data_IF_268377633274
#
_entry.id   IF_268377633274
#
_cell.length_a   1.000
_cell.length_b   1.000
_cell.length_c   1.000
_cell.angle_alpha   90.00
_cell.angle_beta   90.00
_cell.angle_gamma   90.00
#
_symmetry.space_group_name_H-M   'P 1'
#
loop_
_entity.id
_entity.type
_entity.pdbx_description
1 polymer ?
#
# COMPACT_ATOMS: atom_id res chain seq x y z
N UNK A 1 -2.03 -9.87 0.47
CA UNK A 1 -3.62 -10.62 -0.04
C UNK A 1 -3.14 -11.44 -0.89
N UNK A 2 -4.31 -12.27 -0.93
CA UNK A 2 -4.85 -12.85 -2.48
C UNK A 2 -5.62 -11.78 -3.69
N UNK A 3 -4.76 -11.94 -4.77
CA UNK A 3 -5.74 -11.32 -5.73
C UNK A 3 -5.13 -12.06 -7.57
N UNK A 4 -6.01 -12.41 -7.85
CA UNK A 4 -5.63 -13.23 -9.43
C UNK A 4 -4.87 -12.60 -10.22
N UNK A 5 -4.09 -13.63 -10.91
CA UNK A 5 -3.00 -13.30 -11.66
C UNK A 5 -3.83 -12.08 -12.72
N UNK A 6 -4.85 -12.85 -13.30
CA UNK A 6 -5.77 -11.46 -14.46
C UNK A 6 -5.80 -10.26 -13.78
N UNK A 7 -6.00 -9.88 -12.71
CA UNK A 7 -6.97 -8.61 -12.07
C UNK A 7 -5.20 -8.34 -11.57
N UNK A 8 -4.23 -8.83 -10.68
CA UNK A 8 -3.41 -8.06 -9.64
C UNK A 8 -2.80 -6.90 -10.11
N UNK A 9 -2.25 -6.81 -11.40
CA UNK A 9 -1.95 -5.66 -12.15
C UNK A 9 -3.03 -4.14 -12.37
N UNK A 10 -4.07 -4.68 -12.37
CA UNK A 10 -5.06 -3.47 -12.36
C UNK A 10 -4.80 -3.37 -11.07
N UNK A 11 -5.03 -3.81 -10.24
CA UNK A 11 -5.39 -4.18 -8.75
C UNK A 11 -4.27 -2.72 -8.33
N UNK A 12 -2.80 -3.13 -8.66
CA UNK A 12 -1.92 -1.96 -8.30
C UNK A 12 -2.25 -0.97 -9.22
N UNK A 13 -2.45 -0.72 -10.01
CA UNK A 13 -2.37 -0.09 -11.15
C UNK A 13 -3.14 1.47 -10.63
N UNK A 14 -4.61 0.88 -9.36
CA UNK A 14 -5.62 1.98 -9.33
C UNK A 14 -5.31 1.79 -7.48
N UNK A 15 -4.15 1.37 -7.17
CA UNK A 15 -4.12 1.97 -5.93
C UNK A 15 -3.03 2.61 -6.13
N UNK A 16 -1.61 2.33 -7.09
CA UNK A 16 -0.71 3.69 -7.25
C UNK A 16 -1.18 4.81 -7.58
N UNK A 17 -2.58 4.87 -8.51
CA UNK A 17 -3.19 6.11 -9.35
C UNK A 17 -3.61 6.54 -7.91
N UNK A 18 -4.43 5.65 -6.95
CA UNK A 18 -5.22 6.56 -5.34
C UNK A 18 -4.03 7.42 -4.65
N UNK A 19 -2.98 6.86 -4.14
CA UNK A 19 -2.29 7.23 -3.93
C UNK A 19 -1.10 8.45 -4.47
N UNK A 20 -0.51 8.44 -5.76
CA UNK A 20 -0.30 9.36 -6.19
C UNK A 20 -1.17 10.74 -6.47
N UNK A 21 -2.58 10.09 -6.60
CA UNK A 21 -3.35 11.50 -6.29
C UNK A 21 -3.89 12.17 -5.30
N UNK A 22 -3.62 11.50 -4.29
CA UNK A 22 -3.17 11.84 -2.65
C UNK A 22 -2.03 12.61 -2.13
N UNK A 23 -1.28 12.34 -3.05
CA UNK A 23 0.33 13.28 -2.76
C UNK A 23 0.25 14.46 -3.94
N UNK A 24 -0.35 14.47 -5.20
CA UNK A 24 -0.85 15.51 -5.99
C UNK A 24 -1.63 16.40 -5.27
N UNK A 25 -2.72 16.32 -4.63
CA UNK A 25 -3.39 16.84 -3.79
C UNK A 25 -2.92 17.65 -2.27
N UNK A 26 -1.72 17.40 -1.75
CA UNK A 26 -1.25 17.16 -0.39
C UNK A 26 -2.10 16.75 0.62
N UNK A 27 -2.50 15.55 0.02
CA UNK A 27 -3.60 15.03 1.48
C UNK A 27 -2.33 14.54 2.23
N UNK A 28 -2.82 14.21 3.41
CA UNK A 28 -2.72 13.45 4.45
C UNK A 28 -2.63 11.59 4.56
N UNK A 29 -2.03 11.05 4.75
CA UNK A 29 -2.04 9.91 5.55
C UNK A 29 -2.03 9.92 7.05
N UNK A 30 -2.77 8.93 8.15
CA UNK A 30 -1.74 9.00 9.67
C UNK A 30 -2.08 10.63 9.76
N UNK A 31 -2.61 11.29 9.52
CA UNK A 31 -2.78 13.10 9.60
C UNK A 31 -1.10 13.58 9.40
N UNK A 32 -0.16 12.84 8.90
CA UNK A 32 0.74 13.52 8.28
C UNK A 32 1.06 13.29 6.71
N UNK A 33 2.05 14.08 6.16
CA UNK A 33 2.09 14.61 4.29
C UNK A 33 2.73 13.41 4.27
N UNK A 34 2.53 13.01 3.05
CA UNK A 34 2.95 11.93 1.83
C UNK A 34 4.12 13.02 1.47
N UNK A 35 5.55 12.66 1.65
CA UNK A 35 6.59 12.96 1.35
C UNK A 35 6.90 12.17 0.04
N UNK A 36 6.83 11.20 -0.03
CA UNK A 36 7.56 10.87 -1.64
C UNK A 36 6.64 9.73 -1.68
N UNK A 37 6.04 9.47 -3.19
CA UNK A 37 5.64 8.64 -4.05
C UNK A 37 6.82 7.69 -4.94
N UNK A 38 6.72 6.38 -4.77
CA UNK A 38 7.85 6.10 -5.50
C UNK A 38 6.91 4.76 -6.62
N UNK A 39 6.78 4.89 -8.06
CA UNK A 39 5.69 4.08 -8.90
C UNK A 39 6.74 2.85 -9.76
N UNK A 40 7.63 2.84 -9.35
CA UNK A 40 8.63 1.71 -10.12
C UNK A 40 8.33 -0.08 -8.99
N UNK A 41 8.12 -0.98 -10.27
CA UNK A 41 7.54 -2.24 -9.66
C UNK A 41 6.37 -1.89 -8.38
N UNK A 42 5.68 -1.16 -8.72
CA UNK A 42 4.39 -1.08 -7.72
C UNK A 42 4.29 0.22 -7.08
N UNK A 43 3.66 0.45 -5.87
CA UNK A 43 3.77 1.87 -4.98
C UNK A 43 4.56 1.87 -3.54
N UNK A 44 5.60 2.58 -3.92
CA UNK A 44 5.76 2.63 -2.25
C UNK A 44 6.05 4.08 -1.89
N UNK A 45 4.91 4.75 -0.83
CA UNK A 45 4.81 5.77 -0.44
C UNK A 45 5.19 6.08 1.36
N UNK A 46 5.81 7.12 1.03
CA UNK A 46 6.85 7.26 2.63
C UNK A 46 6.22 8.45 3.24
N UNK A 47 6.01 9.06 4.51
CA UNK A 47 5.56 9.91 5.04
C UNK A 47 6.78 10.95 5.52
N UNK A 48 6.29 11.87 6.33
CA UNK A 48 7.28 13.03 6.74
C UNK A 48 8.01 12.55 8.11
N UNK A 49 7.20 11.47 8.34
CA UNK A 49 8.28 10.92 9.73
C UNK A 49 9.18 9.59 9.53
N UNK A 50 9.03 9.55 8.20
CA UNK A 50 9.78 8.28 7.79
C UNK A 50 8.86 7.42 7.66
N UNK A 51 7.84 6.85 8.40
CA UNK A 51 7.00 5.32 8.16
C UNK A 51 6.80 5.35 6.66
N UNK A 52 6.65 4.09 5.96
CA UNK A 52 6.52 3.94 5.06
C UNK A 52 5.93 2.50 4.48
N UNK A 53 4.86 2.57 3.57
CA UNK A 53 4.13 1.27 2.78
C UNK A 53 4.34 0.87 1.66
N UNK A 54 4.52 -0.04 1.26
CA UNK A 54 4.85 -0.81 -0.32
C UNK A 54 3.58 -1.72 -1.10
N UNK A 55 2.96 -1.51 -2.05
CA UNK A 55 2.36 -2.37 -2.40
C UNK A 55 2.45 -2.70 -4.02
N UNK A 56 2.76 -4.30 -4.36
CA UNK A 56 3.32 -4.83 -5.74
C UNK A 56 2.30 -5.72 -5.33
N UNK A 57 2.42 -6.07 -7.27
CA UNK A 57 1.85 -7.36 -8.01
C UNK A 57 3.34 -8.53 -7.42
N UNK A 58 2.78 -9.61 -6.88
CA UNK A 58 3.89 -10.83 -6.93
C UNK A 58 4.11 -11.68 -7.94
N UNK A 59 5.72 -11.29 -8.84
CA UNK A 59 5.64 -12.14 -10.26
C UNK A 59 5.54 -13.16 -10.13
N UNK A 60 5.44 -14.34 -8.84
CA UNK A 60 5.41 -15.55 -9.59
C UNK A 60 3.82 -16.50 -8.65
N UNK A 61 3.23 -15.68 -7.93
CA UNK A 61 2.00 -15.64 -7.37
C UNK A 61 0.76 -14.90 -7.70
N UNK A 62 -0.05 -15.49 -7.51
CA UNK A 62 -1.71 -15.26 -7.45
C UNK A 62 -1.92 -14.22 -6.43
N UNK A 63 -1.22 -13.25 -5.77
CA UNK A 63 -0.81 -12.15 -4.65
C UNK A 63 -0.54 -11.04 -4.76
N UNK A 64 -1.18 -10.15 -3.93
CA UNK A 64 -0.08 -9.15 -3.35
C UNK A 64 0.76 -8.78 -2.41
N UNK A 65 1.83 -8.41 -2.69
CA UNK A 65 2.65 -8.23 -1.72
C UNK A 65 2.37 -7.11 -0.99
N UNK A 66 2.03 -6.77 -0.08
CA UNK A 66 2.37 -5.22 1.06
C UNK A 66 3.25 -5.39 2.20
N UNK A 67 4.51 -4.28 2.45
CA UNK A 67 5.87 -4.09 3.06
C UNK A 67 5.32 -2.95 3.62
N UNK A 68 5.32 -3.01 5.24
CA UNK A 68 5.48 -1.77 5.94
C UNK A 68 6.60 -1.30 6.76
N UNK A 69 6.85 -0.33 7.33
CA UNK A 69 8.00 -0.01 8.78
C UNK A 69 7.61 1.42 8.86
N UNK A 70 8.45 1.34 10.00
CA UNK A 70 8.39 2.64 10.34
C UNK A 70 9.60 2.82 11.38
N UNK A 71 10.44 3.75 11.21
CA UNK A 71 11.41 4.28 12.31
C UNK A 71 10.95 4.31 13.21
N UNK A 72 9.84 5.47 13.60
CA UNK A 72 8.99 5.65 15.00
C UNK A 72 8.76 4.93 15.98
N UNK A 73 7.77 4.03 15.70
CA UNK A 73 7.15 3.20 16.43
C UNK A 73 6.48 2.04 15.54
N UNK A 74 6.19 0.81 16.14
CA UNK A 74 5.61 -0.88 15.85
C UNK A 74 3.83 -0.05 15.82
N UNK A 75 3.47 0.97 16.69
CA UNK A 75 2.38 0.87 16.39
C UNK A 75 2.17 1.82 15.21
N UNK A 76 2.99 2.94 14.63
CA UNK A 76 2.91 3.93 13.34
C UNK A 76 3.14 2.97 12.16
N UNK A 77 4.29 1.64 12.82
CA UNK A 77 4.05 1.02 11.25
C UNK A 77 2.57 -0.19 11.06
N UNK A 78 1.96 -0.76 12.52
CA UNK A 78 0.66 -1.44 12.42
C UNK A 78 -0.39 -0.36 11.75
N UNK A 79 -0.46 1.43 12.30
CA UNK A 79 -1.77 2.03 11.57
C UNK A 79 -0.94 2.32 9.92
N UNK A 80 -0.13 2.09 9.46
CA UNK A 80 0.23 1.89 8.10
C UNK A 80 -0.10 0.92 7.74
N UNK A 81 -0.01 -0.27 8.00
CA UNK A 81 -0.37 -1.59 7.82
C UNK A 81 -2.17 -0.98 7.46
N UNK A 82 -2.88 -0.74 8.47
CA UNK A 82 -4.08 -0.66 9.02
C UNK A 82 -5.01 -0.11 7.30
N UNK A 83 -4.04 0.97 6.86
CA UNK A 83 -4.57 1.92 6.12
C UNK A 83 -4.84 1.68 5.03
N UNK A 84 -3.60 0.75 4.07
CA UNK A 84 -3.03 -0.04 3.53
C UNK A 84 -4.33 -0.90 2.89
N UNK A 85 -4.22 -1.83 4.17
CA UNK A 85 -5.10 -3.17 4.33
C UNK A 85 -6.90 -2.38 3.73
N UNK A 86 -7.03 -1.07 5.32
CA UNK A 86 -8.59 -0.91 4.55
C UNK A 86 -8.58 -0.35 3.11
N UNK A 87 -7.61 0.17 2.58
CA UNK A 87 -7.60 0.43 0.96
C UNK A 87 -8.01 -0.66 0.23
N UNK A 88 -7.17 -1.64 0.20
CA UNK A 88 -7.21 -3.38 -0.37
C UNK A 88 -8.67 -3.54 -0.64
N UNK A 89 -8.76 -3.87 1.07
CA UNK A 89 -10.08 -4.29 1.14
C UNK A 89 -11.30 -4.03 0.58
N UNK A 90 -11.20 -2.57 0.51
CA UNK A 90 -12.57 -1.86 -0.56
C UNK A 90 -12.38 -2.37 -2.16
N UNK A 91 -11.22 -3.34 -2.47
CA UNK A 91 -10.51 -3.58 -4.15
C UNK A 91 -11.83 -4.99 -4.12
N UNK A 92 -12.75 -4.93 -4.60
CA UNK A 92 -13.54 -6.26 -5.39
C UNK A 92 -12.68 -7.76 -5.43
N UNK A 93 -11.61 -7.43 -6.03
CA UNK A 93 -10.46 -8.48 -6.52
C UNK A 93 -9.66 -8.89 -5.72
N UNK A 94 -9.44 -8.57 -4.46
CA UNK A 94 -8.32 -8.37 -3.17
C UNK A 94 -8.73 -9.06 -2.20
N UNK A 95 -8.73 -10.79 -1.96
CA UNK A 95 -8.89 -11.24 -1.16
C UNK A 95 -8.45 -11.29 0.16
N UNK A 96 -8.49 -12.58 1.22
CA UNK A 96 -7.53 -12.70 2.36
C UNK A 96 -6.10 -12.73 1.87
N UNK A 97 -5.60 -12.36 3.69
CA UNK A 97 -3.97 -12.02 3.79
C UNK A 97 -3.35 -13.72 4.02
N UNK A 98 -2.56 -14.52 2.88
CA UNK A 98 -1.68 -15.80 3.76
C UNK A 98 -0.87 -15.54 5.48
N UNK A 99 -0.89 -13.90 5.42
CA UNK A 99 0.22 -13.59 6.31
C UNK A 99 -0.27 -12.01 7.11
N UNK A 100 -1.18 -12.26 7.95
CA UNK A 100 -1.00 -10.86 8.45
C UNK A 100 0.13 -10.64 10.00
N UNK A 101 0.38 -9.72 10.33
CA UNK A 101 1.24 -8.85 11.19
C UNK A 101 0.27 -8.37 12.09
#
# INVERSE_FOLDING_TARGET
PYCPDETKYQVVEQVTAHYVKMFEAGNTILGQRIRDVVTVNGVRIVLDDGTWGLVRASSNKPSLVVVVESPVSEEKMRHMFGEIDAHLGAIQDVGDYDQKI
#
